data_IF_376287032906
#
_entry.id   IF_376287032906
#
_cell.length_a   1.000
_cell.length_b   1.000
_cell.length_c   1.000
_cell.angle_alpha   90.00
_cell.angle_beta   90.00
_cell.angle_gamma   90.00
#
_symmetry.space_group_name_H-M   'P 1'
#
loop_
_entity.id
_entity.type
_entity.pdbx_description
1 polymer ?
#
# COMPACT_ATOMS: atom_id res chain seq x y z
N UNK A 1 12.28 21.09 12.07
CA UNK A 1 11.83 20.47 13.51
C UNK A 1 10.64 19.26 13.08
N UNK A 2 10.03 19.68 12.15
CA UNK A 2 8.81 18.81 11.57
C UNK A 2 8.95 18.40 10.27
N UNK A 3 9.91 17.38 10.12
CA UNK A 3 9.91 16.78 9.12
C UNK A 3 9.24 14.95 8.91
N UNK A 4 8.22 15.09 8.91
CA UNK A 4 7.63 13.52 9.09
C UNK A 4 9.36 12.33 8.74
N UNK A 5 9.19 12.41 7.26
CA UNK A 5 10.24 11.43 6.65
C UNK A 5 11.26 12.20 6.23
N UNK A 6 12.29 11.70 6.17
CA UNK A 6 14.13 12.43 5.28
C UNK A 6 13.50 12.11 3.99
N UNK A 7 12.88 11.25 3.26
CA UNK A 7 12.12 10.80 1.95
C UNK A 7 11.72 12.18 1.66
N UNK A 8 10.83 13.19 2.50
CA UNK A 8 10.49 14.23 1.59
C UNK A 8 11.62 15.96 1.90
N UNK A 9 12.83 15.72 2.44
CA UNK A 9 13.70 16.83 2.55
C UNK A 9 14.46 16.83 0.90
N UNK A 10 14.17 17.92 0.34
CA UNK A 10 14.31 18.55 -1.19
C UNK A 10 15.87 17.95 -1.64
N UNK A 11 16.82 17.50 -0.52
CA UNK A 11 17.82 16.79 -1.38
C UNK A 11 18.08 15.47 -1.34
N UNK A 12 17.21 14.74 -0.35
CA UNK A 12 17.29 13.36 -0.67
C UNK A 12 16.12 12.59 -1.35
N UNK A 13 14.87 13.78 -1.49
CA UNK A 13 13.97 13.14 -2.60
C UNK A 13 14.98 13.47 -4.00
N UNK A 14 15.61 14.30 -4.52
CA UNK A 14 15.96 14.52 -5.37
C UNK A 14 17.23 13.02 -5.66
N UNK A 15 18.38 13.15 -4.76
CA UNK A 15 18.72 11.39 -5.14
C UNK A 15 18.20 10.50 -5.24
N UNK A 16 17.20 10.34 -4.55
CA UNK A 16 16.03 8.99 -4.45
C UNK A 16 15.73 8.72 -6.20
N UNK A 17 14.59 9.72 -6.42
CA UNK A 17 14.43 10.17 -7.91
C UNK A 17 15.50 10.23 -9.26
N UNK A 18 16.95 10.42 -8.44
CA UNK A 18 17.97 10.18 -10.30
C UNK A 18 18.05 8.47 -9.99
N UNK A 19 18.19 8.06 -8.65
CA UNK A 19 19.20 6.39 -8.76
C UNK A 19 17.78 5.60 -8.76
N UNK A 20 16.55 6.01 -8.26
CA UNK A 20 15.36 4.47 -8.38
C UNK A 20 15.53 3.90 -9.61
N UNK A 21 15.47 4.46 -11.11
CA UNK A 21 15.57 3.19 -11.98
C UNK A 21 17.19 2.69 -12.37
N UNK A 22 18.13 3.39 -11.34
CA UNK A 22 19.11 2.88 -11.43
C UNK A 22 19.17 1.79 -10.73
N UNK A 23 18.77 1.63 -9.59
CA UNK A 23 18.69 1.12 -8.36
C UNK A 23 17.64 -0.42 -8.87
N UNK A 24 16.60 -0.18 -9.57
CA UNK A 24 15.96 -1.36 -10.21
C UNK A 24 16.60 -1.84 -11.38
N UNK A 25 17.37 -1.35 -12.36
CA UNK A 25 18.45 -2.13 -13.35
C UNK A 25 19.52 -2.88 -12.30
N UNK A 26 20.00 -2.71 -11.20
CA UNK A 26 20.64 -2.84 -10.53
C UNK A 26 20.34 -4.51 -9.76
N UNK A 27 19.09 -4.46 -9.23
CA UNK A 27 18.29 -5.58 -8.46
C UNK A 27 18.05 -6.77 -9.73
N UNK A 28 17.17 -6.10 -10.74
CA UNK A 28 17.49 -7.24 -12.08
C UNK A 28 18.48 -7.95 -12.43
N UNK A 29 19.20 -7.23 -12.35
CA UNK A 29 20.76 -7.56 -13.28
C UNK A 29 21.31 -8.97 -11.87
N UNK A 30 21.29 -8.39 -10.67
CA UNK A 30 21.49 -9.10 -9.92
C UNK A 30 20.76 -10.35 -9.45
N UNK A 31 19.22 -10.44 -9.70
CA UNK A 31 18.50 -11.44 -10.01
C UNK A 31 18.72 -12.30 -11.10
N UNK A 32 18.99 -11.77 -12.20
CA UNK A 32 19.11 -12.55 -13.70
C UNK A 32 20.92 -13.39 -13.39
N UNK A 33 21.90 -12.70 -12.44
CA UNK A 33 23.38 -13.79 -12.39
C UNK A 33 22.94 -14.16 -10.73
N UNK A 34 21.88 -14.39 -10.16
CA UNK A 34 21.82 -15.43 -9.33
C UNK A 34 22.64 -14.32 -7.91
N UNK A 35 22.61 -13.75 -8.04
CA UNK A 35 23.23 -12.96 -6.86
C UNK A 35 22.39 -12.25 -6.15
N UNK A 36 22.55 -12.33 -4.52
CA UNK A 36 20.81 -12.07 -3.45
C UNK A 36 21.34 -10.67 -3.20
N UNK A 37 20.90 -9.35 -3.43
CA UNK A 37 20.99 -7.96 -3.30
C UNK A 37 19.88 -7.45 -2.24
N UNK A 38 19.23 -8.42 -1.41
CA UNK A 38 18.37 -7.98 -0.13
C UNK A 38 18.28 -6.89 0.13
N UNK A 39 19.28 -6.24 0.96
CA UNK A 39 19.05 -4.46 1.53
C UNK A 39 18.61 -3.69 0.17
N UNK A 40 18.86 -3.63 -1.31
CA UNK A 40 18.85 -3.29 -1.85
C UNK A 40 16.94 -3.18 -2.65
N UNK A 41 16.98 -4.82 -2.83
CA UNK A 41 15.12 -5.21 -2.81
C UNK A 41 14.17 -4.78 -2.00
N UNK A 42 14.86 -4.99 -0.39
CA UNK A 42 14.05 -4.14 0.80
C UNK A 42 13.52 -3.01 0.18
N UNK A 43 15.11 -2.29 0.30
CA UNK A 43 14.92 -0.63 -0.06
C UNK A 43 14.22 -0.32 -1.46
N UNK A 44 13.74 -0.58 -2.46
CA UNK A 44 13.49 -0.69 -3.34
C UNK A 44 11.77 -0.78 -3.36
N UNK A 45 11.42 -1.58 -2.68
CA UNK A 45 10.30 -2.12 -2.09
C UNK A 45 9.81 -1.30 -1.51
N UNK A 46 10.10 -0.70 -0.09
CA UNK A 46 9.81 -0.06 0.80
C UNK A 46 9.48 1.62 0.32
N UNK A 47 10.52 2.20 -0.66
CA UNK A 47 10.34 3.65 -1.37
C UNK A 47 8.81 3.25 -2.52
N UNK A 48 9.00 2.25 -3.24
CA UNK A 48 7.86 2.57 -3.84
C UNK A 48 6.23 2.18 -3.22
N UNK A 49 6.20 1.34 -2.25
CA UNK A 49 5.19 0.87 -1.73
C UNK A 49 4.60 2.51 -0.62
N UNK A 50 5.54 3.19 0.19
CA UNK A 50 5.52 4.49 0.75
C UNK A 50 4.77 5.81 -0.34
N UNK A 51 5.45 5.43 -1.54
CA UNK A 51 5.07 6.85 -2.54
C UNK A 51 3.41 6.21 -3.57
N UNK A 52 3.32 5.18 -3.42
CA UNK A 52 1.95 4.17 -4.14
C UNK A 52 0.99 5.18 -3.50
N UNK A 53 -0.11 5.84 -3.38
CA UNK A 53 -1.16 6.07 -2.89
C UNK A 53 -2.00 4.83 -2.72
N UNK A 54 -2.01 3.63 -3.26
CA UNK A 54 -2.81 2.80 -2.65
C UNK A 54 -2.10 1.21 -2.63
N UNK A 55 -2.06 0.41 -1.06
CA UNK A 55 -1.38 -0.54 -1.06
C UNK A 55 -2.23 -1.73 -1.50
N UNK A 56 -2.17 -2.23 -2.69
CA UNK A 56 -3.03 -3.79 -3.35
C UNK A 56 -3.20 -4.55 -2.40
N UNK A 57 -1.73 -5.30 -1.83
CA UNK A 57 -1.67 -6.49 -0.73
C UNK A 57 -2.15 -6.08 0.91
N UNK A 58 -2.23 -4.68 1.03
CA UNK A 58 -3.21 -4.04 2.23
C UNK A 58 -4.57 -4.52 2.20
N UNK A 59 -5.05 -3.77 0.57
CA UNK A 59 -6.74 -4.40 0.55
C UNK A 59 -6.87 -5.73 0.43
N UNK A 60 -6.28 -6.44 0.30
CA UNK A 60 -6.71 -8.17 0.00
C UNK A 60 -6.39 -8.65 1.61
N UNK A 61 -5.45 -8.10 1.89
CA UNK A 61 -5.12 -8.75 3.79
C UNK A 61 -6.42 -7.93 4.44
N UNK A 62 -7.18 -7.10 4.15
CA UNK A 62 -8.11 -6.81 4.93
C UNK A 62 -9.35 -7.52 4.95
N UNK A 63 -9.74 -7.86 3.60
CA UNK A 63 -10.77 -8.72 2.85
C UNK A 63 -10.51 -10.13 3.12
N UNK A 64 -9.01 -10.42 2.89
CA UNK A 64 -8.83 -12.03 3.43
C UNK A 64 -9.17 -12.12 5.24
N UNK A 65 -8.72 -11.34 6.04
CA UNK A 65 -9.24 -10.83 7.11
C UNK A 65 -10.81 -10.93 7.65
N UNK A 66 -11.34 -10.20 7.03
CA UNK A 66 -13.07 -9.77 7.06
C UNK A 66 -13.50 -11.75 6.82
N UNK A 67 -12.94 -11.91 5.52
CA UNK A 67 -13.82 -13.55 4.89
C UNK A 67 -13.46 -14.32 5.88
N UNK A 68 -12.34 -14.57 7.34
CA UNK A 68 -12.04 -15.64 7.70
C UNK A 68 -12.81 -15.37 9.14
N UNK A 69 -12.51 -14.12 9.73
CA UNK A 69 -12.40 -13.67 10.87
C UNK A 69 -13.56 -12.56 11.12
N UNK A 70 -14.11 -12.37 10.32
CA UNK A 70 -15.32 -11.09 10.80
C UNK A 70 -14.87 -9.93 10.98
N UNK A 71 -13.35 -9.31 10.52
CA UNK A 71 -12.32 -8.34 10.93
C UNK A 71 -12.81 -7.04 10.62
N UNK A 72 -14.15 -6.66 9.34
CA UNK A 72 -14.34 -5.80 8.86
C UNK A 72 -13.05 -5.30 8.14
N UNK A 73 -13.62 -4.09 7.40
CA UNK A 73 -12.56 -3.31 6.43
C UNK A 73 -13.09 -1.90 6.25
N UNK A 74 -12.08 -1.47 5.60
CA UNK A 74 -12.36 -0.30 5.16
C UNK A 74 -12.21 0.07 3.84
N UNK A 75 -13.16 1.02 3.02
CA UNK A 75 -13.43 0.99 1.53
C UNK A 75 -12.40 2.68 1.36
N UNK A 76 -11.84 2.64 0.25
CA UNK A 76 -11.11 3.69 -0.58
C UNK A 76 -12.80 4.38 -1.67
N UNK A 77 -12.81 6.12 -1.69
CA UNK A 77 -13.64 6.79 -2.02
C UNK A 77 -13.64 6.11 -3.79
N UNK A 78 -12.46 5.72 -4.49
CA UNK A 78 -12.64 5.43 -5.39
C UNK A 78 -11.00 5.36 -6.25
N UNK A 79 -10.54 4.89 -7.19
CA UNK A 79 -9.56 4.15 -8.04
C UNK A 79 -8.63 5.51 -8.34
N UNK A 80 -9.55 6.88 -8.54
CA UNK A 80 -8.81 7.99 -8.51
C UNK A 80 -8.65 8.63 -7.58
N UNK A 81 -9.47 8.20 -6.20
CA UNK A 81 -9.32 8.81 -4.95
C UNK A 81 -9.12 7.97 -3.95
N UNK A 82 -7.87 7.75 -3.47
CA UNK A 82 -7.05 7.11 -2.91
C UNK A 82 -7.78 7.55 -0.90
N UNK A 83 -8.59 8.15 -0.67
CA UNK A 83 -9.39 8.53 0.37
C UNK A 83 -9.90 7.16 1.07
N UNK A 84 -10.04 7.25 2.21
CA UNK A 84 -10.81 6.40 2.81
C UNK A 84 -12.34 7.00 2.51
N UNK A 85 -13.32 6.17 2.68
CA UNK A 85 -14.92 6.34 2.84
C UNK A 85 -15.10 7.11 4.41
N UNK A 86 -15.58 8.34 4.64
CA UNK A 86 -16.15 8.28 5.80
C UNK A 86 -17.57 8.83 5.35
N UNK A 87 -17.87 9.37 6.85
CA UNK A 87 -19.42 9.90 7.05
C UNK A 87 -19.71 11.12 6.74
N UNK A 88 -20.83 11.63 7.03
CA UNK A 88 -20.71 13.25 6.83
C UNK A 88 -20.07 13.84 7.99
N UNK A 89 -20.08 12.74 8.78
CA UNK A 89 -19.65 13.60 10.12
C UNK A 89 -18.21 13.28 10.48
N UNK A 90 -17.53 12.86 9.37
CA UNK A 90 -16.26 12.84 9.21
C UNK A 90 -15.77 11.35 10.02
N UNK A 91 -16.35 10.48 10.51
CA UNK A 91 -15.64 9.09 10.84
C UNK A 91 -15.78 8.26 9.80
N UNK A 92 -14.52 7.29 9.42
CA UNK A 92 -14.48 6.44 8.80
C UNK A 92 -15.04 5.05 8.89
N UNK A 93 -15.93 5.03 7.48
CA UNK A 93 -17.03 3.61 7.17
C UNK A 93 -16.22 2.54 7.07
N UNK A 94 -16.49 1.41 7.94
CA UNK A 94 -16.68 0.23 8.15
C UNK A 94 -17.20 -0.41 7.82
N UNK A 95 -16.70 -1.62 6.56
CA UNK A 95 -17.73 -2.60 6.16
C UNK A 95 -17.15 -3.98 6.55
N UNK A 96 -18.15 -5.15 6.16
CA UNK A 96 -18.19 -6.29 6.37
C UNK A 96 -19.39 -7.13 5.53
N UNK A 97 -18.23 -8.50 4.81
CA UNK A 97 -18.90 -9.10 3.91
C UNK A 97 -19.46 -10.21 4.29
N UNK A 98 -20.84 -10.75 4.11
CA UNK A 98 -20.79 -11.95 4.33
C UNK A 98 -21.05 -13.05 3.52
N UNK A 99 -19.34 -13.53 3.48
CA UNK A 99 -18.82 -14.23 2.46
C UNK A 99 -19.03 -14.90 2.18
N UNK A 100 -19.92 -16.27 2.88
CA UNK A 100 -20.65 -17.39 2.42
C UNK A 100 -21.63 -17.35 2.38
N UNK A 101 -22.60 -15.97 2.23
CA UNK A 101 -23.75 -16.57 1.71
C UNK A 101 -23.63 -16.09 0.03
N UNK A 102 -24.98 -16.06 -0.61
CA UNK A 102 -25.01 -16.54 -2.34
C UNK A 102 -24.93 -14.36 -2.30
N UNK A 103 -24.07 -13.90 -3.34
CA UNK A 103 -24.40 -12.81 -3.71
C UNK A 103 -23.70 -11.79 -2.92
N UNK A 104 -22.61 -12.39 -1.43
CA UNK A 104 -21.74 -11.65 -0.77
C UNK A 104 -21.98 -10.69 -0.33
N UNK A 105 -23.38 -10.43 0.54
CA UNK A 105 -23.98 -9.12 1.06
C UNK A 105 -22.83 -8.04 1.48
N UNK A 106 -22.55 -6.90 1.41
CA UNK A 106 -21.69 -6.00 1.78
C UNK A 106 -22.79 -4.91 3.28
N UNK A 107 -22.50 -5.13 4.35
CA UNK A 107 -22.75 -4.70 5.64
C UNK A 107 -21.81 -3.46 6.04
N UNK A 108 -22.12 -2.03 6.48
CA UNK A 108 -21.86 -1.34 7.09
C UNK A 108 -22.20 -1.10 8.37
N UNK A 109 -20.59 -1.58 9.33
CA UNK A 109 -20.82 -1.74 10.84
C UNK A 109 -20.89 -0.04 11.89
#
# INVERSE_FOLDING_TARGET
PEMPNLLTAPRFAEVVKQGLKKLANFIEIAHWVKVPAPAMDNAFDYILQLASPVMVSAQVSALQRDYFGAHGYFKLKGLDDPEVMTTPEGKIREFHTEWMLPGRPEMEI
#
